data_IF_862014140465
#
_entry.id   IF_862014140465
#
_cell.length_a   1.000
_cell.length_b   1.000
_cell.length_c   1.000
_cell.angle_alpha   90.00
_cell.angle_beta   90.00
_cell.angle_gamma   90.00
#
_symmetry.space_group_name_H-M   'P 1'
#
loop_
_entity.id
_entity.type
_entity.pdbx_description
1 polymer ?
#
# COMPACT_ATOMS: atom_id res chain seq x y z
N UNK A 1 -26.30 -52.72 -26.57
CA UNK A 1 -24.73 -52.12 -27.03
C UNK A 1 -25.46 -50.28 -27.15
N UNK A 2 -25.50 -49.68 -26.09
CA UNK A 2 -24.73 -49.34 -25.16
C UNK A 2 -26.09 -47.57 -24.32
N UNK A 3 -25.97 -48.24 -22.61
CA UNK A 3 -27.00 -47.17 -22.32
C UNK A 3 -26.00 -45.82 -21.23
N UNK A 4 -25.91 -44.41 -21.78
CA UNK A 4 -26.00 -43.69 -21.34
C UNK A 4 -26.61 -43.34 -20.20
N UNK A 5 -26.30 -43.67 -19.17
CA UNK A 5 -26.65 -42.97 -17.53
C UNK A 5 -25.84 -41.35 -17.47
N UNK A 6 -26.59 -40.31 -17.98
CA UNK A 6 -26.10 -39.13 -16.75
C UNK A 6 -26.59 -38.84 -15.74
N UNK A 7 -25.96 -39.04 -15.23
CA UNK A 7 -26.43 -38.79 -13.57
C UNK A 7 -26.76 -37.31 -13.07
N UNK A 8 -27.93 -37.47 -11.99
CA UNK A 8 -28.11 -35.71 -11.88
C UNK A 8 -27.13 -36.00 -9.97
N UNK A 9 -25.80 -34.84 -10.21
CA UNK A 9 -25.12 -35.00 -9.14
C UNK A 9 -25.82 -34.03 -8.12
N UNK A 10 -26.31 -34.29 -7.35
CA UNK A 10 -26.96 -33.69 -6.20
C UNK A 10 -25.72 -33.36 -4.84
N UNK A 11 -25.00 -31.79 -5.45
CA UNK A 11 -24.01 -31.86 -4.17
C UNK A 11 -24.97 -31.05 -2.95
N UNK A 12 -25.05 -31.72 -2.07
CA UNK A 12 -25.38 -31.65 -1.05
C UNK A 12 -24.14 -30.59 -0.12
N UNK A 13 -24.62 -29.47 0.40
CA UNK A 13 -23.41 -28.90 1.08
C UNK A 13 -24.00 -28.33 2.42
N UNK A 14 -23.44 -29.16 3.32
CA UNK A 14 -23.83 -29.18 4.40
C UNK A 14 -23.61 -27.92 5.31
N UNK A 15 -24.61 -27.17 6.31
CA UNK A 15 -24.62 -25.59 6.62
C UNK A 15 -23.33 -26.30 7.84
N UNK A 16 -22.41 -24.98 6.79
CA UNK A 16 -20.70 -24.41 7.65
C UNK A 16 -21.38 -23.25 9.09
N UNK A 17 -22.32 -24.16 10.19
CA UNK A 17 -22.65 -23.42 10.91
C UNK A 17 -21.87 -23.49 12.19
N UNK A 18 -20.90 -22.42 12.67
CA UNK A 18 -19.84 -22.60 13.49
C UNK A 18 -18.31 -22.32 13.63
N UNK A 19 -17.95 -21.40 12.71
CA UNK A 19 -16.71 -20.57 12.55
C UNK A 19 -16.70 -19.35 13.15
N UNK A 20 -17.32 -18.82 14.13
CA UNK A 20 -17.13 -17.85 15.01
C UNK A 20 -15.54 -18.20 15.67
N UNK A 21 -14.63 -17.22 15.28
CA UNK A 21 -13.75 -16.93 15.95
C UNK A 21 -12.53 -15.83 15.29
N UNK A 22 -12.69 -14.33 15.49
CA UNK A 22 -11.51 -13.70 15.25
C UNK A 22 -11.39 -13.28 14.48
N UNK A 23 -11.59 -12.03 13.71
CA UNK A 23 -10.75 -11.42 12.67
C UNK A 23 -9.54 -10.95 13.47
N UNK A 24 -7.99 -11.15 13.12
CA UNK A 24 -7.12 -10.92 14.17
C UNK A 24 -6.94 -9.10 13.54
N UNK A 25 -7.35 -8.71 14.85
CA UNK A 25 -6.50 -7.18 14.78
C UNK A 25 -5.24 -7.06 14.33
N UNK A 26 -4.93 -6.48 13.50
CA UNK A 26 -3.62 -6.74 13.13
C UNK A 26 -2.93 -5.32 13.63
N UNK A 27 -2.25 -5.37 14.80
CA UNK A 27 -1.84 -4.30 15.15
C UNK A 27 -0.97 -3.24 14.20
N UNK A 28 -1.11 -1.82 14.52
CA UNK A 28 -0.29 -0.92 13.72
C UNK A 28 1.53 -1.83 14.03
N UNK A 29 2.29 -1.82 13.42
CA UNK A 29 3.92 -2.17 13.25
C UNK A 29 4.31 -2.07 11.73
N UNK A 30 5.49 -1.79 11.76
CA UNK A 30 6.50 -2.48 10.87
C UNK A 30 7.01 -3.41 10.66
N UNK A 31 6.66 -4.30 9.49
CA UNK A 31 7.91 -5.43 9.62
C UNK A 31 8.46 -5.33 8.14
N UNK A 32 9.83 -5.40 7.88
CA UNK A 32 10.49 -5.26 7.21
C UNK A 32 11.22 -7.00 6.75
N UNK A 33 10.79 -7.76 5.36
CA UNK A 33 11.49 -8.98 5.63
C UNK A 33 12.54 -8.67 4.80
N UNK A 34 13.61 -9.65 5.66
CA UNK A 34 14.93 -9.40 5.45
C UNK A 34 15.23 -9.97 3.68
N UNK A 35 16.21 -9.69 3.13
CA UNK A 35 17.48 -9.91 2.12
C UNK A 35 19.03 -9.01 2.67
N UNK A 36 19.75 -10.03 2.48
CA UNK A 36 21.18 -9.97 2.82
C UNK A 36 21.78 -9.01 1.99
N UNK A 37 22.85 -8.30 3.06
CA UNK A 37 23.80 -6.96 2.34
C UNK A 37 24.42 -6.99 1.30
N UNK A 38 24.05 -5.83 0.57
CA UNK A 38 24.35 -5.19 -0.91
C UNK A 38 25.17 -4.07 -0.73
N UNK A 39 26.63 -4.12 -0.97
CA UNK A 39 27.47 -2.79 -0.80
C UNK A 39 27.18 -2.22 -2.51
N UNK A 40 26.71 -0.94 -2.29
CA UNK A 40 25.98 -0.04 -3.41
C UNK A 40 27.07 0.36 -4.44
N UNK A 41 27.10 -0.18 -5.45
CA UNK A 41 28.05 0.49 -6.80
C UNK A 41 27.78 1.79 -6.73
N UNK A 42 28.82 2.53 -7.46
CA UNK A 42 28.40 4.15 -7.94
C UNK A 42 27.90 3.89 -9.13
N UNK A 43 26.86 4.85 -9.16
CA UNK A 43 26.01 4.48 -10.53
C UNK A 43 25.62 6.61 -10.76
N UNK A 44 26.37 6.63 -11.27
CA UNK A 44 26.36 8.35 -12.18
C UNK A 44 24.94 7.83 -13.11
N UNK A 45 23.80 8.72 -12.80
CA UNK A 45 23.00 9.10 -14.24
C UNK A 45 22.79 10.19 -14.65
N UNK A 46 23.29 9.97 -16.07
CA UNK A 46 23.17 11.09 -16.88
C UNK A 46 21.90 11.03 -17.49
N UNK A 47 20.84 12.15 -17.11
CA UNK A 47 19.91 12.41 -17.61
C UNK A 47 19.87 13.66 -18.16
N UNK A 48 20.39 13.59 -19.29
CA UNK A 48 20.49 14.77 -20.33
C UNK A 48 18.59 14.88 -20.99
N UNK A 49 17.78 14.85 -20.19
CA UNK A 49 16.90 16.23 -20.46
C UNK A 49 16.11 16.19 -18.73
N UNK A 50 16.49 17.14 -18.13
CA UNK A 50 16.46 18.07 -16.57
C UNK A 50 15.97 19.20 -16.18
N UNK A 51 14.47 19.36 -16.15
CA UNK A 51 14.26 19.96 -14.61
C UNK A 51 15.24 19.83 -13.23
N UNK A 52 15.99 18.79 -13.66
CA UNK A 52 16.55 18.34 -12.26
C UNK A 52 18.45 18.55 -12.98
N UNK A 53 18.95 19.79 -13.13
CA UNK A 53 20.41 20.41 -12.96
C UNK A 53 20.92 19.56 -11.91
N UNK A 54 21.33 18.91 -11.84
CA UNK A 54 21.93 18.20 -11.07
C UNK A 54 23.33 19.25 -10.49
N UNK A 55 23.06 19.82 -9.34
CA UNK A 55 24.32 20.40 -8.62
C UNK A 55 25.74 20.27 -8.62
N UNK A 56 26.71 20.06 -9.08
CA UNK A 56 27.80 19.85 -8.59
C UNK A 56 28.54 19.71 -7.48
N UNK A 57 27.54 19.72 -6.52
CA UNK A 57 27.82 20.56 -5.22
C UNK A 57 28.40 19.38 -4.16
N UNK A 58 29.59 19.08 -3.45
CA UNK A 58 30.26 18.39 -1.90
C UNK A 58 28.99 17.77 -1.80
N UNK A 59 29.23 16.42 -1.12
CA UNK A 59 28.25 15.02 -0.79
C UNK A 59 27.13 16.12 0.02
N UNK A 60 26.28 16.25 -0.67
CA UNK A 60 24.53 16.57 -0.22
C UNK A 60 24.39 15.35 0.33
N UNK A 61 24.75 15.30 2.01
CA UNK A 61 23.40 14.32 2.38
C UNK A 61 22.29 14.70 2.06
N UNK A 62 21.41 13.78 1.36
CA UNK A 62 19.59 14.23 0.27
C UNK A 62 19.17 14.94 2.12
N UNK A 63 19.21 16.11 1.74
CA UNK A 63 18.18 17.37 2.76
C UNK A 63 16.64 16.60 2.41
N UNK A 64 16.16 15.50 2.87
CA UNK A 64 14.69 15.59 2.85
C UNK A 64 13.92 16.06 3.58
N UNK A 65 13.62 17.28 3.23
CA UNK A 65 12.11 17.68 4.07
C UNK A 65 11.56 16.67 4.47
N UNK A 66 11.39 16.47 6.22
CA UNK A 66 9.97 15.51 6.39
C UNK A 66 9.12 16.88 6.23
N UNK A 67 8.34 15.52 6.13
CA UNK A 67 7.02 15.91 4.70
C UNK A 67 6.09 16.78 5.73
N UNK A 68 5.99 17.85 5.26
CA UNK A 68 5.05 19.31 5.82
C UNK A 68 3.01 18.35 5.70
N UNK A 69 2.61 18.23 6.86
CA UNK A 69 1.15 17.81 6.72
C UNK A 69 0.45 18.60 6.58
N UNK A 70 -0.19 18.76 5.03
CA UNK A 70 -1.19 19.40 4.59
C UNK A 70 -2.55 19.43 4.94
N UNK A 71 -2.42 18.54 5.42
CA UNK A 71 -4.29 18.29 6.49
C UNK A 71 -3.97 18.91 7.81
N UNK A 72 -5.31 19.26 8.24
CA UNK A 72 -5.25 20.12 9.54
C UNK A 72 -5.09 18.44 10.62
N UNK A 73 -4.29 19.09 11.61
CA UNK A 73 -3.97 17.57 12.56
C UNK A 73 -5.24 17.65 13.85
N UNK A 74 -6.02 18.65 13.77
CA UNK A 74 -6.68 18.30 14.89
C UNK A 74 -8.58 18.96 13.79
N UNK A 75 -9.62 18.38 14.11
CA UNK A 75 -10.70 18.96 13.73
C UNK A 75 -11.12 20.29 14.57
N UNK A 76 -11.79 21.10 13.96
CA UNK A 76 -12.52 22.28 14.85
C UNK A 76 -12.83 22.01 16.68
N UNK A 77 -13.58 20.38 16.89
CA UNK A 77 -13.82 20.32 17.98
C UNK A 77 -12.18 19.26 19.24
N UNK A 78 -11.15 19.77 18.29
CA UNK A 78 -10.21 19.51 19.45
C UNK A 78 -9.85 18.43 18.87
N UNK A 79 -10.60 16.97 18.24
CA UNK A 79 -10.22 15.60 18.13
C UNK A 79 -9.05 15.81 16.52
N UNK A 80 -8.27 14.85 16.97
CA UNK A 80 -7.05 14.20 16.06
C UNK A 80 -8.18 14.44 14.89
N UNK A 81 -7.59 14.56 13.32
CA UNK A 81 -8.07 14.28 12.16
C UNK A 81 -8.14 13.14 12.11
N UNK A 82 -7.31 12.45 12.20
CA UNK A 82 -7.28 11.23 11.55
C UNK A 82 -8.26 9.58 12.21
N UNK A 83 -8.00 10.44 14.01
CA UNK A 83 -8.83 9.67 14.51
C UNK A 83 -10.57 9.60 14.57
N UNK A 84 -10.63 10.58 14.11
CA UNK A 84 -12.07 11.33 13.93
C UNK A 84 -12.09 10.39 11.60
N UNK A 85 -11.62 10.83 10.92
CA UNK A 85 -11.88 9.90 9.92
C UNK A 85 -11.86 8.76 10.23
N UNK A 86 -11.00 7.71 10.96
CA UNK A 86 -11.24 6.51 10.85
C UNK A 86 -12.42 6.02 11.53
N UNK A 87 -12.62 6.69 12.97
CA UNK A 87 -14.36 6.45 13.71
C UNK A 87 -15.27 6.60 12.02
N UNK A 88 -15.59 7.25 11.54
CA UNK A 88 -16.32 8.10 10.48
C UNK A 88 -16.12 6.45 9.74
N UNK A 89 -15.05 6.14 9.07
CA UNK A 89 -14.96 4.82 8.10
C UNK A 89 -15.44 3.82 8.58
N UNK A 90 -14.99 3.47 10.26
CA UNK A 90 -15.43 2.06 10.57
C UNK A 90 -17.16 2.10 10.65
N UNK A 91 -18.00 3.13 10.99
CA UNK A 91 -19.20 3.33 10.67
C UNK A 91 -19.88 2.81 8.73
N UNK A 92 -19.19 3.37 7.96
CA UNK A 92 -19.26 3.10 7.12
C UNK A 92 -18.75 2.11 6.04
N UNK A 93 -17.99 1.28 7.03
CA UNK A 93 -17.31 -0.55 6.53
C UNK A 93 -18.28 -1.73 7.50
N UNK A 94 -19.11 -1.18 8.56
CA UNK A 94 -19.77 -1.72 9.08
C UNK A 94 -18.88 -3.01 10.22
N UNK A 95 -20.00 -3.97 10.47
CA UNK A 95 -19.04 -4.39 11.75
C UNK A 95 -17.93 -5.50 11.15
N UNK A 96 -18.73 -5.93 9.90
CA UNK A 96 -17.70 -7.03 9.43
C UNK A 96 -17.55 -6.81 8.17
N UNK A 97 -16.21 -5.65 7.93
CA UNK A 97 -15.65 -5.64 6.49
C UNK A 97 -14.90 -7.02 5.98
N UNK A 98 -14.72 -7.14 4.63
CA UNK A 98 -13.59 -7.82 3.77
C UNK A 98 -12.00 -7.29 4.37
N UNK A 99 -11.30 -8.70 4.59
CA UNK A 99 -9.90 -7.69 4.58
C UNK A 99 -9.40 -7.35 3.45
N UNK A 100 -9.00 -6.28 3.12
CA UNK A 100 -8.96 -5.22 1.77
C UNK A 100 -7.00 -4.17 1.85
N UNK A 101 -6.49 -5.21 1.20
CA UNK A 101 -4.65 -4.79 1.24
C UNK A 101 -4.93 -3.72 0.33
N UNK A 102 -3.80 -2.34 0.75
CA UNK A 102 -3.70 -1.26 0.23
C UNK A 102 -2.12 -1.65 -0.68
N UNK A 103 -2.36 -2.14 -2.33
CA UNK A 103 -0.71 -1.94 -2.66
C UNK A 103 -0.23 -1.01 -3.29
N UNK A 104 1.06 -0.93 -3.19
CA UNK A 104 2.09 0.43 -3.57
C UNK A 104 2.94 0.11 -3.84
N UNK A 105 3.39 0.49 -5.04
CA UNK A 105 5.30 0.36 -5.87
C UNK A 105 5.58 1.48 -6.57
N UNK A 106 6.54 1.69 -6.25
CA UNK A 106 7.70 2.75 -6.70
C UNK A 106 8.90 2.08 -7.54
N UNK A 107 8.48 2.63 -8.59
CA UNK A 107 10.24 2.14 -9.24
C UNK A 107 11.17 2.85 -9.98
N UNK A 108 12.36 2.76 -10.27
CA UNK A 108 13.67 3.57 -10.72
C UNK A 108 14.09 4.31 -9.35
N UNK A 109 14.11 3.71 -8.12
CA UNK A 109 14.00 5.07 -7.24
C UNK A 109 13.49 6.10 -7.09
N UNK A 110 12.08 5.88 -7.67
CA UNK A 110 11.10 6.96 -7.19
C UNK A 110 10.35 7.08 -5.55
N UNK A 111 11.08 6.88 -4.61
CA UNK A 111 10.40 6.71 -3.48
C UNK A 111 9.66 8.25 -2.64
N UNK A 112 10.34 8.82 -3.42
CA UNK A 112 10.25 10.29 -3.24
C UNK A 112 8.90 10.93 -3.34
N UNK A 113 8.33 10.36 -4.63
CA UNK A 113 6.79 10.70 -5.04
C UNK A 113 5.84 10.15 -3.76
N UNK A 114 6.06 9.26 -3.33
CA UNK A 114 4.93 8.42 -2.29
C UNK A 114 5.07 9.52 -0.87
N UNK A 115 5.85 10.63 -0.81
CA UNK A 115 5.89 11.37 0.46
C UNK A 115 4.95 11.62 0.82
N UNK A 116 4.15 12.38 -0.10
CA UNK A 116 2.38 12.91 0.34
C UNK A 116 1.64 12.00 0.05
N UNK A 117 1.63 10.63 -0.18
CA UNK A 117 0.91 9.80 -0.32
C UNK A 117 0.54 9.05 0.97
N UNK A 118 1.92 8.47 1.57
CA UNK A 118 2.07 8.09 2.97
C UNK A 118 1.35 8.75 3.96
N UNK A 119 1.66 10.25 3.91
CA UNK A 119 0.14 11.05 4.72
C UNK A 119 -1.28 11.10 4.61
N UNK A 120 -1.34 10.90 3.45
CA UNK A 120 -3.61 11.08 2.78
C UNK A 120 -3.42 9.28 3.44
N UNK A 121 -2.98 8.51 3.07
CA UNK A 121 -3.27 7.10 3.98
C UNK A 121 -3.35 7.09 4.96
N UNK A 122 -2.32 7.64 6.06
CA UNK A 122 -2.75 7.49 7.42
C UNK A 122 -3.80 8.43 7.96
N UNK A 123 -4.55 9.25 7.12
CA UNK A 123 -5.80 9.68 7.55
C UNK A 123 -7.01 9.31 6.65
N UNK A 124 -7.12 8.75 5.52
CA UNK A 124 -8.25 8.31 4.52
C UNK A 124 -8.19 6.89 4.51
N UNK A 125 -6.99 6.44 4.84
CA UNK A 125 -7.11 4.89 4.32
C UNK A 125 -7.85 4.51 5.83
N UNK A 126 -8.46 3.21 5.72
CA UNK A 126 -9.02 2.35 6.71
C UNK A 126 -8.39 1.78 7.46
N UNK A 127 -7.85 2.02 8.87
CA UNK A 127 -6.87 1.56 9.15
C UNK A 127 -6.89 0.00 9.98
N UNK A 128 -8.52 -0.52 9.76
CA UNK A 128 -9.20 -1.74 10.24
C UNK A 128 -9.40 -2.37 9.07
N UNK A 129 -8.99 -2.02 8.10
CA UNK A 129 -8.68 -3.03 6.57
C UNK A 129 -6.99 -2.87 6.29
N UNK A 130 -7.18 -4.77 6.55
CA UNK A 130 -5.90 -5.13 5.36
C UNK A 130 -4.52 -4.62 6.33
N UNK A 131 -3.37 -4.77 5.07
CA UNK A 131 -2.17 -4.06 5.94
C UNK A 131 -1.71 -3.47 4.15
N UNK A 132 -0.96 -2.32 4.78
CA UNK A 132 -0.40 -1.70 3.48
C UNK A 132 0.68 -2.19 3.11
N UNK A 133 0.67 -2.94 1.64
CA UNK A 133 1.69 -3.57 1.31
C UNK A 133 2.62 -2.18 0.59
N UNK A 134 4.10 -2.26 0.35
CA UNK A 134 5.09 -1.22 0.33
C UNK A 134 6.07 -2.17 -0.62
N UNK A 135 5.87 -2.03 -2.17
CA UNK A 135 7.03 -2.31 -2.51
C UNK A 135 7.99 -1.55 -2.87
N UNK A 136 9.16 -1.59 -2.77
CA UNK A 136 10.64 -0.54 -3.55
C UNK A 136 11.43 -1.01 -3.96
N UNK A 137 12.11 -0.32 -4.49
CA UNK A 137 13.52 -0.34 -5.40
C UNK A 137 14.67 -0.86 -4.00
N UNK A 138 15.60 -1.70 -4.17
CA UNK A 138 16.37 -2.25 -3.06
C UNK A 138 17.48 -0.83 -3.27
N UNK A 139 17.56 0.56 -3.88
CA UNK A 139 18.27 1.71 -3.70
C UNK A 139 17.33 2.71 -2.35
N UNK A 140 16.16 2.29 -2.74
CA UNK A 140 15.35 3.35 -1.51
C UNK A 140 15.13 3.06 -0.23
N UNK A 141 16.15 1.66 0.31
CA UNK A 141 16.06 1.52 1.72
C UNK A 141 16.58 2.52 2.85
N UNK A 142 17.33 3.34 2.17
CA UNK A 142 18.30 4.21 2.91
C UNK A 142 16.98 5.33 3.09
N UNK A 143 16.34 5.65 2.35
CA UNK A 143 15.45 6.86 2.33
C UNK A 143 14.08 6.62 2.90
N UNK A 144 13.71 5.19 3.00
CA UNK A 144 12.72 5.19 3.68
C UNK A 144 12.35 5.83 4.76
N UNK A 145 13.01 5.35 5.63
CA UNK A 145 13.44 5.74 6.95
C UNK A 145 12.66 7.09 7.34
N UNK A 146 12.73 8.04 6.06
CA UNK A 146 12.67 9.46 6.31
C UNK A 146 11.25 9.66 6.31
N UNK A 147 10.42 8.93 4.97
CA UNK A 147 9.22 8.97 4.78
C UNK A 147 8.26 8.37 5.37
N UNK A 148 8.51 7.27 6.35
CA UNK A 148 7.20 6.78 6.96
C UNK A 148 7.14 7.64 8.01
N UNK A 149 5.63 7.81 8.42
CA UNK A 149 5.09 7.68 9.71
C UNK A 149 6.63 7.33 10.97
N UNK A 150 6.66 7.89 12.07
CA UNK A 150 7.63 7.47 13.25
C UNK A 150 6.59 6.67 14.17
N UNK A 151 5.39 6.59 14.14
CA UNK A 151 4.42 5.98 15.18
C UNK A 151 3.11 6.04 13.58
N UNK A 152 3.26 4.61 12.74
CA UNK A 152 2.35 4.38 12.05
C UNK A 152 1.21 3.91 12.63
N UNK A 153 -0.05 4.68 12.33
CA UNK A 153 -1.30 4.03 12.88
C UNK A 153 -1.86 2.69 12.03
N UNK A 154 -1.00 2.23 10.68
CA UNK A 154 -1.37 1.22 9.85
C UNK A 154 -0.37 0.36 9.86
N UNK A 155 -0.79 -1.12 9.88
CA UNK A 155 0.07 -2.34 9.45
C UNK A 155 1.06 -2.16 8.37
N UNK A 156 2.24 -1.71 8.06
CA UNK A 156 3.22 -2.03 7.01
C UNK A 156 3.45 -3.20 6.66
N UNK A 157 3.54 -3.23 5.46
CA UNK A 157 4.46 -4.46 5.17
C UNK A 157 5.43 -4.27 3.99
N UNK A 158 6.54 -3.95 3.93
CA UNK A 158 7.49 -3.09 3.36
C UNK A 158 8.22 -4.42 2.92
N UNK A 159 8.83 -4.01 1.52
CA UNK A 159 9.29 -5.39 0.67
C UNK A 159 10.60 -4.74 -0.75
N UNK A 160 11.18 -4.80 -0.89
CA UNK A 160 12.41 -4.41 -1.57
C UNK A 160 12.77 -5.54 -3.00
N UNK A 161 12.80 -5.09 -4.25
CA UNK A 161 12.89 -5.71 -5.17
C UNK A 161 14.03 -5.13 -5.77
N UNK A 162 14.84 -5.88 -6.48
CA UNK A 162 15.62 -5.53 -7.97
C UNK A 162 15.23 -5.44 -9.13
N UNK A 163 14.07 -4.66 -9.57
CA UNK A 163 13.47 -4.16 -10.61
C UNK A 163 14.71 -3.87 -11.76
N UNK A 164 14.60 -3.73 -12.84
CA UNK A 164 14.87 -2.63 -13.85
C UNK A 164 13.89 -1.73 -13.81
N UNK A 165 14.71 -0.89 -14.12
CA UNK A 165 13.75 0.72 -14.38
C UNK A 165 13.29 0.60 -15.72
N UNK A 166 11.97 -0.01 -15.80
CA UNK A 166 11.02 0.15 -16.74
C UNK A 166 9.85 1.35 -16.63
N UNK A 167 9.77 1.80 -17.69
CA UNK A 167 8.68 3.15 -17.83
C UNK A 167 7.54 2.64 -17.68
N UNK A 168 6.44 3.37 -17.58
CA UNK A 168 4.73 2.99 -18.12
C UNK A 168 3.94 2.08 -17.57
N UNK A 169 3.56 1.94 -18.62
CA UNK A 169 2.67 0.85 -18.86
C UNK A 169 3.24 -1.00 -18.07
N UNK A 170 4.78 -1.02 -18.76
CA UNK A 170 4.82 -2.34 -18.77
C UNK A 170 5.79 -2.80 -16.74
N UNK A 171 5.94 -1.40 -16.62
CA UNK A 171 6.31 -1.60 -15.21
C UNK A 171 5.06 -1.60 -13.88
N UNK A 172 3.74 -1.42 -14.37
CA UNK A 172 2.65 -1.59 -13.96
C UNK A 172 2.08 -3.15 -13.67
N UNK A 173 2.16 -3.46 -15.23
CA UNK A 173 1.57 -5.19 -15.62
C UNK A 173 3.04 -5.83 -14.93
N UNK A 174 4.20 -5.52 -14.58
CA UNK A 174 5.15 -6.20 -13.78
C UNK A 174 4.64 -6.33 -12.15
N UNK A 175 4.47 -4.79 -11.98
CA UNK A 175 4.37 -5.06 -10.63
C UNK A 175 2.79 -5.91 -10.07
N UNK A 176 1.50 -6.00 -11.09
CA UNK A 176 0.45 -6.70 -10.58
C UNK A 176 0.68 -8.10 -10.83
N UNK A 177 1.53 -8.47 -11.87
CA UNK A 177 2.08 -9.91 -11.68
C UNK A 177 2.25 -10.50 -10.62
N UNK A 178 3.14 -9.76 -9.91
CA UNK A 178 3.77 -10.00 -8.69
C UNK A 178 2.95 -10.05 -7.38
N UNK A 179 1.84 -9.18 -7.55
CA UNK A 179 0.97 -8.30 -6.07
C UNK A 179 0.39 -10.13 -5.34
N UNK A 180 -0.14 -11.32 -5.75
CA UNK A 180 -0.03 -12.32 -5.35
C UNK A 180 1.03 -12.69 -4.58
N UNK A 181 1.84 -12.35 -4.41
CA UNK A 181 2.83 -12.94 -3.56
C UNK A 181 2.58 -12.14 -2.35
N UNK A 182 2.86 -10.37 -1.67
CA UNK A 182 2.90 -9.96 -0.99
C UNK A 182 1.70 -9.67 -0.09
N UNK A 183 0.00 -10.61 -0.80
CA UNK A 183 -1.22 -10.42 -0.02
C UNK A 183 -1.59 -11.56 -0.06
N UNK A 184 -2.45 -11.82 0.92
CA UNK A 184 -3.14 -12.95 1.08
C UNK A 184 -4.94 -12.12 1.78
N UNK A 185 -5.19 -10.88 1.60
CA UNK A 185 -6.61 -10.50 1.80
C UNK A 185 -7.27 -10.66 0.64
N UNK A 186 -8.37 -10.79 1.23
CA UNK A 186 -10.03 -10.79 0.17
C UNK A 186 -9.90 -9.76 -1.05
N UNK A 187 -9.34 -8.88 -1.08
CA UNK A 187 -9.50 -7.91 -2.03
C UNK A 187 -8.29 -6.83 -1.74
N UNK A 188 -7.25 -6.47 -2.63
CA UNK A 188 -5.95 -6.14 -3.10
C UNK A 188 -6.51 -4.49 -3.91
N UNK A 189 -6.38 -3.03 -3.30
CA UNK A 189 -6.20 -1.51 -3.90
C UNK A 189 -5.24 -1.84 -4.62
N UNK A 190 -4.95 -1.32 -5.64
CA UNK A 190 -3.61 -0.91 -6.24
C UNK A 190 -3.86 0.45 -6.73
N UNK A 191 -2.66 1.43 -5.98
CA UNK A 191 -2.72 3.03 -6.14
C UNK A 191 -1.18 3.32 -6.44
N UNK A 192 -0.75 4.38 -7.43
CA UNK A 192 0.11 4.67 -8.02
C UNK A 192 1.22 5.42 -7.36
N UNK A 193 1.86 5.50 -7.37
CA UNK A 193 3.38 5.86 -6.52
C UNK A 193 3.06 8.03 -6.45
N UNK A 194 2.20 8.33 -7.77
CA UNK A 194 2.27 9.70 -7.73
C UNK A 194 0.67 10.23 -7.42
N UNK A 195 -0.23 9.61 -6.79
CA UNK A 195 -1.28 9.68 -6.34
C UNK A 195 -1.52 9.82 -4.74
N UNK A 196 -2.76 10.71 -4.24
CA UNK A 196 -2.84 11.12 -3.39
C UNK A 196 -4.33 10.61 -3.15
N UNK A 197 -4.52 10.41 -1.67
CA UNK A 197 -6.13 10.64 -1.30
C UNK A 197 -6.31 12.03 -1.03
N UNK A 198 -7.78 12.57 -1.23
CA UNK A 198 -8.24 13.30 -0.48
C UNK A 198 -9.32 13.51 0.14
N UNK A 199 -9.93 12.54 0.25
CA UNK A 199 -11.25 11.92 1.05
C UNK A 199 -11.06 10.49 1.58
N UNK A 200 -12.11 10.07 2.67
CA UNK A 200 -12.06 9.02 2.94
C UNK A 200 -12.57 7.91 2.17
N UNK A 201 -11.65 6.67 2.34
CA UNK A 201 -12.08 5.94 1.21
C UNK A 201 -13.10 4.78 1.86
N UNK A 202 -14.55 4.85 1.69
CA UNK A 202 -15.31 4.15 1.73
C UNK A 202 -15.25 2.85 0.98
N UNK A 203 -16.39 2.13 1.19
CA UNK A 203 -16.82 0.57 0.39
C UNK A 203 -17.32 0.48 -0.96
N UNK A 204 -18.30 2.13 -0.86
CA UNK A 204 -18.79 2.48 -2.29
C UNK A 204 -17.52 3.17 -3.19
N UNK A 205 -16.77 3.75 -2.63
CA UNK A 205 -15.59 3.99 -4.13
C UNK A 205 -14.81 2.72 -4.60
N UNK A 206 -14.73 1.42 -3.54
CA UNK A 206 -13.97 0.76 -3.57
C UNK A 206 -14.69 -0.42 -4.85
N UNK A 207 -15.99 -0.59 -4.29
CA UNK A 207 -17.24 -1.55 -4.76
C UNK A 207 -17.92 -0.95 -5.25
N UNK A 208 -17.70 -0.77 -6.18
CA UNK A 208 -19.09 -0.23 -7.04
C UNK A 208 -19.95 -0.69 -6.91
N UNK A 209 -21.54 -0.60 -6.39
CA UNK A 209 -22.49 -1.32 -6.51
C UNK A 209 -23.04 -1.89 -7.88
N UNK A 210 -22.09 -2.98 -8.48
CA UNK A 210 -22.98 -4.17 -9.86
C UNK A 210 -23.26 -3.60 -11.03
N UNK A 211 -22.22 -3.21 -11.57
CA UNK A 211 -21.78 -2.47 -13.34
C UNK A 211 -20.59 -3.27 -13.30
#
# INVERSE_FOLDING_TARGET
>A
MEKAKGGKIYQSFLPVSKLSKLSPRVSPGILIKNTTEFQLPKICVNRNASIWKICKAIPCTPYIDKPNWNYPRTTMAGEKTGDFVNRVLEIAWGSNPPSVDLYLRSGCNGIMEMKYLFQSIEIFWPRFLGSIIIVLDAGDEAILKYLLPEKPAHHYIIEFEHTPCVPGRVFNQYSYLNLDRHSSADYVVTIDSDCILHSPVTPDLIFRQGR
#
